data_IF_863153961494
#
_entry.id   IF_863153961494
#
_cell.length_a   1.000
_cell.length_b   1.000
_cell.length_c   1.000
_cell.angle_alpha   90.00
_cell.angle_beta   90.00
_cell.angle_gamma   90.00
#
_symmetry.space_group_name_H-M   'P 1'
#
loop_
_entity.id
_entity.type
_entity.pdbx_description
1 polymer ?
#
# COMPACT_ATOMS: atom_id res chain seq x y z
N UNK A 1 -19.42 -0.55 -24.23
CA UNK A 1 -19.03 0.84 -22.98
C UNK A 1 -19.60 2.29 -23.71
N UNK A 2 -20.22 2.68 -23.08
CA UNK A 2 -21.41 4.16 -23.44
C UNK A 2 -19.56 4.89 -23.30
N UNK A 3 -19.61 6.21 -23.98
CA UNK A 3 -18.36 6.97 -23.77
C UNK A 3 -18.73 7.95 -22.42
N UNK A 4 -17.04 8.10 -22.25
CA UNK A 4 -16.99 8.67 -21.32
C UNK A 4 -17.55 9.55 -21.12
N UNK A 5 -18.42 9.72 -19.81
CA UNK A 5 -18.78 11.96 -19.55
C UNK A 5 -18.39 11.81 -18.46
N UNK A 6 -17.59 13.29 -18.15
CA UNK A 6 -16.65 13.40 -16.96
C UNK A 6 -17.72 13.79 -15.76
N UNK A 7 -17.79 13.67 -14.43
CA UNK A 7 -18.58 14.10 -13.01
C UNK A 7 -17.51 15.11 -12.99
N UNK A 8 -18.09 16.09 -13.19
CA UNK A 8 -17.59 17.34 -12.62
C UNK A 8 -17.79 17.60 -10.99
N UNK A 9 -18.70 17.28 -10.39
CA UNK A 9 -18.94 16.79 -9.09
C UNK A 9 -17.88 16.35 -8.25
N UNK A 10 -18.03 15.16 -8.59
CA UNK A 10 -17.15 14.17 -8.22
C UNK A 10 -15.34 14.91 -8.66
N UNK A 11 -15.20 15.45 -9.49
CA UNK A 11 -13.10 16.20 -9.79
C UNK A 11 -13.25 17.09 -8.73
N UNK A 12 -14.71 18.10 -8.55
CA UNK A 12 -14.45 19.60 -7.61
C UNK A 12 -13.45 18.71 -6.04
N UNK A 13 -14.90 17.71 -5.74
CA UNK A 13 -14.91 17.08 -4.25
C UNK A 13 -12.88 16.54 -4.30
N UNK A 14 -12.52 16.04 -5.26
CA UNK A 14 -11.04 15.27 -5.29
C UNK A 14 -9.80 16.57 -5.63
N UNK A 15 -10.34 17.31 -6.65
CA UNK A 15 -9.50 18.63 -6.02
C UNK A 15 -9.39 19.02 -4.78
N UNK A 16 -10.32 19.23 -3.82
CA UNK A 16 -11.15 19.64 -2.98
C UNK A 16 -10.04 18.88 -2.00
N UNK A 17 -10.23 17.58 -1.66
CA UNK A 17 -10.08 16.73 -0.48
C UNK A 17 -8.81 15.58 -0.99
N UNK A 18 -8.27 15.26 -2.40
CA UNK A 18 -7.22 14.40 -2.63
C UNK A 18 -7.97 13.41 -2.63
N UNK A 19 -9.57 13.05 -2.38
CA UNK A 19 -9.88 11.54 -2.98
C UNK A 19 -10.62 11.68 -3.18
N UNK A 20 -11.72 10.96 -4.04
CA UNK A 20 -13.17 10.74 -4.41
C UNK A 20 -13.80 10.31 -3.12
N UNK A 21 -15.40 10.69 -3.13
CA UNK A 21 -16.06 10.44 -1.97
C UNK A 21 -17.09 8.84 -2.34
N UNK A 22 -16.61 7.87 -1.60
CA UNK A 22 -17.71 6.65 -1.86
C UNK A 22 -17.29 6.03 -2.84
N UNK A 23 -17.94 5.80 -4.26
CA UNK A 23 -17.35 4.69 -5.01
C UNK A 23 -17.17 5.82 -6.47
N UNK A 24 -17.34 6.94 -6.10
CA UNK A 24 -16.97 8.21 -7.31
C UNK A 24 -15.85 7.94 -7.93
N UNK A 25 -15.81 8.03 -9.07
CA UNK A 25 -14.57 8.38 -9.90
C UNK A 25 -14.53 9.82 -11.19
N UNK A 26 -13.97 9.63 -11.73
CA UNK A 26 -14.10 11.19 -12.54
C UNK A 26 -14.94 10.73 -13.72
N UNK A 27 -16.12 9.98 -13.51
CA UNK A 27 -16.68 9.48 -14.47
C UNK A 27 -18.11 8.77 -14.10
N UNK A 28 -18.99 9.87 -14.60
CA UNK A 28 -20.74 9.28 -14.50
C UNK A 28 -21.06 8.32 -14.12
N UNK A 29 -20.07 7.17 -15.42
CA UNK A 29 -21.04 5.55 -15.68
C UNK A 29 -19.30 4.98 -15.22
N UNK A 30 -18.81 5.33 -14.44
CA UNK A 30 -17.96 4.20 -13.91
C UNK A 30 -17.88 4.73 -12.25
N UNK A 31 -17.79 3.34 -11.28
CA UNK A 31 -18.00 3.47 -10.21
C UNK A 31 -16.52 3.14 -9.69
N UNK A 32 -15.92 2.95 -8.65
CA UNK A 32 -15.02 2.09 -8.11
C UNK A 32 -15.26 1.07 -7.52
N UNK A 33 -14.69 0.22 -7.07
CA UNK A 33 -15.42 -0.87 -6.00
C UNK A 33 -14.59 -0.36 -4.91
N UNK A 34 -15.69 -0.95 -3.81
CA UNK A 34 -16.26 -0.31 -2.36
C UNK A 34 -14.66 -1.23 -2.06
N UNK A 35 -14.46 -0.88 -1.07
CA UNK A 35 -13.27 -1.57 -0.05
C UNK A 35 -14.07 -2.71 0.83
N UNK A 36 -13.47 -3.65 1.01
CA UNK A 36 -13.92 -5.13 2.21
C UNK A 36 -15.28 -5.54 1.19
N UNK A 37 -15.58 -5.34 0.15
CA UNK A 37 -16.01 -6.28 -0.48
C UNK A 37 -15.99 -6.59 -1.81
N UNK A 38 -16.77 -8.09 -1.50
CA UNK A 38 -16.78 -8.70 -2.69
C UNK A 38 -17.93 -8.93 -3.85
N UNK A 39 -17.45 -9.11 -5.22
CA UNK A 39 -18.56 -9.24 -6.15
C UNK A 39 -18.81 -9.91 -6.77
N UNK A 40 -19.55 -10.65 -7.26
CA UNK A 40 -20.02 -11.63 -8.13
C UNK A 40 -20.22 -11.02 -10.06
N UNK A 41 -19.48 -11.52 -10.98
CA UNK A 41 -20.03 -11.15 -11.76
C UNK A 41 -20.84 -12.24 -12.94
N UNK A 42 -21.57 -11.96 -13.44
CA UNK A 42 -22.40 -12.98 -14.74
C UNK A 42 -21.13 -12.74 -15.68
N UNK A 43 -21.66 -13.89 -16.63
CA UNK A 43 -20.91 -13.67 -18.14
C UNK A 43 -20.78 -12.09 -18.74
N UNK A 44 -21.76 -12.22 -18.75
CA UNK A 44 -21.66 -10.70 -19.21
C UNK A 44 -21.50 -8.80 -18.80
N UNK A 45 -20.55 -9.54 -17.30
CA UNK A 45 -19.67 -8.39 -16.83
C UNK A 45 -20.84 -7.54 -16.01
N UNK A 46 -22.09 -8.14 -15.67
CA UNK A 46 -23.08 -7.19 -14.65
C UNK A 46 -22.69 -8.12 -13.37
N UNK A 47 -22.67 -7.29 -12.56
CA UNK A 47 -22.76 -7.64 -10.89
C UNK A 47 -23.80 -7.89 -10.18
N UNK A 48 -23.75 -9.52 -10.30
CA UNK A 48 -24.87 -10.43 -9.84
C UNK A 48 -25.09 -10.59 -7.89
N UNK A 49 -23.92 -9.99 -6.89
CA UNK A 49 -24.20 -10.16 -5.77
C UNK A 49 -22.58 -9.16 -5.45
N UNK A 50 -23.20 -8.55 -4.17
CA UNK A 50 -22.70 -7.28 -3.55
C UNK A 50 -22.40 -8.03 -1.96
N UNK A 51 -21.20 -8.61 -1.68
CA UNK A 51 -21.37 -8.75 -0.37
C UNK A 51 -19.94 -8.32 0.36
N UNK A 52 -20.59 -7.25 1.58
CA UNK A 52 -19.54 -6.42 2.64
C UNK A 52 -18.66 -7.50 3.45
N UNK A 53 -18.11 -7.92 3.35
CA UNK A 53 -17.30 -8.68 4.37
C UNK A 53 -16.73 -8.01 6.10
N UNK A 54 -16.38 -6.70 5.78
CA UNK A 54 -15.57 -5.95 6.80
C UNK A 54 -16.32 -4.76 6.56
N UNK A 55 -16.71 -4.21 8.32
CA UNK A 55 -16.90 -2.59 7.94
C UNK A 55 -16.01 -2.20 9.11
N UNK A 56 -15.49 -1.20 8.71
CA UNK A 56 -14.47 -0.36 9.63
C UNK A 56 -15.21 0.46 10.61
N UNK A 57 -14.86 0.28 12.13
CA UNK A 57 -15.71 1.33 12.96
C UNK A 57 -14.27 1.58 13.98
N UNK A 58 -14.79 2.63 14.30
CA UNK A 58 -13.84 3.08 16.01
C UNK A 58 -14.58 2.82 16.68
N UNK A 59 -13.62 1.87 17.18
CA UNK A 59 -13.83 0.93 18.74
C UNK A 59 -12.58 1.29 19.71
N UNK A 60 -12.50 2.64 20.12
CA UNK A 60 -11.29 2.96 21.51
C UNK A 60 -11.40 1.89 22.36
N UNK A 61 -10.23 1.69 22.86
CA UNK A 61 -9.89 0.80 24.06
C UNK A 61 -9.28 1.74 25.28
N UNK A 62 -9.19 1.51 26.29
CA UNK A 62 -8.39 1.67 27.50
C UNK A 62 -7.51 1.29 27.63
N UNK A 63 -6.28 0.83 27.24
CA UNK A 63 -5.02 0.42 27.19
C UNK A 63 -3.56 1.33 27.35
N UNK A 64 -2.80 0.65 27.94
CA UNK A 64 -1.15 1.71 28.01
C UNK A 64 -0.52 1.49 26.00
N UNK A 65 0.02 2.33 26.22
CA UNK A 65 1.16 2.45 24.82
C UNK A 65 1.96 1.26 25.04
N UNK A 66 2.16 0.85 25.89
CA UNK A 66 3.47 -0.26 25.89
C UNK A 66 2.67 -1.27 25.63
N UNK A 67 1.48 -1.86 25.88
CA UNK A 67 0.75 -2.59 25.55
C UNK A 67 -0.19 -2.34 23.96
N UNK A 68 -0.43 -1.89 23.60
CA UNK A 68 -0.72 -1.59 22.13
C UNK A 68 0.22 -1.95 21.31
N UNK A 69 1.56 -1.12 21.67
CA UNK A 69 3.12 -1.38 21.13
C UNK A 69 3.41 -3.49 21.26
N UNK A 70 3.02 -3.85 22.12
CA UNK A 70 3.48 -5.44 21.99
C UNK A 70 2.39 -6.14 21.53
N UNK A 71 0.96 -6.06 21.28
CA UNK A 71 -0.14 -6.13 20.77
C UNK A 71 0.21 -6.12 18.83
N UNK A 72 0.78 -4.93 18.60
CA UNK A 72 1.00 -4.76 17.35
C UNK A 72 2.58 -5.36 16.49
N UNK A 73 3.15 -4.93 17.79
CA UNK A 73 4.36 -5.98 16.98
C UNK A 73 4.14 -7.21 17.02
N UNK A 74 3.55 -8.10 18.00
CA UNK A 74 3.25 -9.87 17.92
C UNK A 74 2.00 -9.68 16.28
N UNK A 75 1.26 -9.02 16.67
CA UNK A 75 0.65 -8.92 15.11
C UNK A 75 1.43 -8.74 13.47
N UNK A 76 2.44 -7.87 13.61
CA UNK A 76 3.47 -7.60 12.73
C UNK A 76 3.72 -9.08 12.51
N UNK A 77 4.60 -9.63 13.52
CA UNK A 77 5.21 -10.52 13.00
C UNK A 77 4.47 -11.66 12.57
N UNK A 78 3.55 -12.09 13.36
CA UNK A 78 2.45 -12.96 13.18
C UNK A 78 2.06 -13.38 10.99
N UNK A 79 2.10 -11.95 10.99
CA UNK A 79 1.79 -11.65 9.69
C UNK A 79 2.27 -11.76 8.81
N UNK A 80 4.01 -10.60 9.12
CA UNK A 80 4.93 -10.94 8.35
C UNK A 80 5.51 -12.68 8.01
N UNK A 81 5.71 -13.40 8.86
CA UNK A 81 5.73 -14.63 9.60
C UNK A 81 5.12 -15.81 8.34
N UNK A 82 3.90 -15.02 8.32
CA UNK A 82 2.88 -16.20 7.42
C UNK A 82 2.95 -16.10 6.50
N UNK A 83 3.08 -14.47 5.45
CA UNK A 83 3.16 -14.23 4.43
C UNK A 83 5.01 -14.96 3.56
N UNK A 84 5.35 -14.71 4.58
CA UNK A 84 7.24 -15.02 3.73
C UNK A 84 7.70 -16.11 4.24
N UNK A 85 7.07 -16.94 4.80
CA UNK A 85 7.75 -18.54 5.07
C UNK A 85 8.07 -19.24 3.76
N UNK A 86 9.06 -19.77 3.86
CA UNK A 86 10.00 -20.47 2.71
C UNK A 86 9.73 -19.61 1.46
N UNK A 87 9.07 -18.15 1.35
CA UNK A 87 9.40 -17.17 -0.03
C UNK A 87 10.97 -16.44 0.01
N UNK A 88 11.01 -16.00 -1.41
CA UNK A 88 12.09 -14.99 -1.81
C UNK A 88 10.89 -13.66 -1.48
N UNK A 89 12.38 -12.71 -0.78
CA UNK A 89 11.57 -11.59 -0.32
C UNK A 89 11.82 -10.21 -1.50
N UNK A 90 11.42 -9.38 -1.66
CA UNK A 90 11.73 -8.28 -2.40
C UNK A 90 11.16 -7.34 -1.70
N UNK A 91 12.03 -6.57 -1.04
CA UNK A 91 11.33 -5.64 -0.31
C UNK A 91 11.84 -4.08 -0.42
N UNK A 92 11.11 -3.44 -1.39
CA UNK A 92 11.02 -1.71 -1.27
C UNK A 92 11.47 -1.26 0.44
N UNK A 93 12.50 -0.41 0.32
CA UNK A 93 12.68 0.40 1.32
C UNK A 93 13.07 1.92 0.80
N UNK A 94 12.47 2.43 1.83
CA UNK A 94 12.53 4.16 1.99
C UNK A 94 13.20 4.67 3.44
N UNK A 95 13.32 5.77 3.32
CA UNK A 95 13.09 6.86 4.32
C UNK A 95 12.13 6.29 5.42
N UNK A 96 10.99 6.33 5.55
CA UNK A 96 9.86 6.37 5.71
C UNK A 96 9.63 4.92 6.83
N UNK A 97 9.12 5.35 7.92
CA UNK A 97 8.79 4.76 9.71
C UNK A 97 8.08 3.36 8.60
N UNK A 98 7.28 2.97 7.77
CA UNK A 98 6.55 1.82 7.57
C UNK A 98 7.54 0.92 6.61
N UNK A 99 8.43 1.56 5.39
CA UNK A 99 9.10 0.32 5.32
C UNK A 99 10.44 0.26 5.93
N UNK A 100 10.89 1.00 7.38
CA UNK A 100 11.91 0.92 8.11
C UNK A 100 11.23 -0.55 8.94
N UNK A 101 9.61 -0.50 9.34
CA UNK A 101 8.97 -1.44 10.34
C UNK A 101 9.13 -2.44 9.62
N UNK A 102 8.52 -2.47 8.17
CA UNK A 102 8.64 -3.80 7.49
C UNK A 102 10.05 -4.55 7.53
N UNK A 103 10.68 -3.60 6.92
CA UNK A 103 12.37 -4.22 7.34
C UNK A 103 12.50 -5.07 8.18
N UNK A 104 13.01 -4.23 9.53
CA UNK A 104 12.83 -4.87 10.68
C UNK A 104 12.22 -6.54 10.91
N UNK A 105 10.68 -6.47 10.92
CA UNK A 105 9.95 -7.58 10.74
C UNK A 105 10.31 -8.62 9.80
N UNK A 106 11.38 -8.52 9.01
CA UNK A 106 12.02 -9.22 7.86
C UNK A 106 13.71 -9.17 7.76
N UNK A 107 13.89 -8.77 9.29
CA UNK A 107 15.58 -8.56 9.75
C UNK A 107 15.94 -10.01 9.92
N UNK A 108 15.33 -11.00 10.23
CA UNK A 108 15.76 -12.49 10.61
C UNK A 108 15.58 -13.85 9.20
N UNK A 109 14.98 -13.01 8.25
CA UNK A 109 14.69 -13.85 7.21
C UNK A 109 16.19 -14.27 6.34
N UNK A 110 16.27 -15.21 6.07
CA UNK A 110 17.18 -15.65 4.43
C UNK A 110 16.16 -15.03 3.18
N UNK A 111 16.91 -15.00 2.19
CA UNK A 111 16.65 -14.44 1.20
C UNK A 111 15.86 -13.14 0.73
N UNK A 112 16.33 -11.81 1.58
CA UNK A 112 15.93 -10.70 1.48
C UNK A 112 16.77 -10.57 0.62
N UNK A 113 15.97 -9.42 -0.58
CA UNK A 113 16.25 -8.24 -1.75
C UNK A 113 15.98 -7.11 -1.18
N UNK A 114 16.43 -6.36 -1.00
CA UNK A 114 16.05 -5.09 -1.25
C UNK A 114 16.87 -3.95 -2.36
N UNK A 115 15.23 -3.18 -2.47
CA UNK A 115 15.72 -1.62 -3.15
C UNK A 115 15.34 -0.41 -3.05
N UNK A 116 15.41 0.46 -3.51
CA UNK A 116 14.80 1.76 -3.22
C UNK A 116 14.77 2.19 -4.99
N UNK A 117 14.10 3.64 -5.62
CA UNK A 117 13.86 3.90 -6.35
C UNK A 117 13.98 5.59 -5.71
N UNK A 118 14.32 6.90 -6.86
CA UNK A 118 14.50 7.81 -6.94
C UNK A 118 14.12 8.01 -8.36
N UNK A 119 13.65 9.63 -8.33
CA UNK A 119 13.11 10.48 -9.48
C UNK A 119 14.59 11.13 -9.63
N UNK A 120 14.87 11.20 -10.74
CA UNK A 120 15.53 12.12 -11.24
C UNK A 120 15.73 13.45 -10.58
N UNK A 121 16.46 14.07 -10.20
CA UNK A 121 16.21 15.53 -8.99
C UNK A 121 15.23 15.66 -8.23
N UNK A 122 14.49 14.58 -7.42
CA UNK A 122 13.75 14.19 -6.95
C UNK A 122 14.81 14.02 -5.27
N UNK A 123 14.15 13.75 -4.54
CA UNK A 123 14.36 13.23 -2.55
C UNK A 123 15.50 12.10 -2.96
N UNK A 124 16.35 11.96 -2.76
CA UNK A 124 17.18 10.83 -2.22
C UNK A 124 16.79 9.93 -1.40
N UNK A 125 15.45 8.78 -1.93
CA UNK A 125 15.54 8.07 -1.06
C UNK A 125 16.41 6.61 -0.94
N UNK A 126 17.58 6.69 -2.34
CA UNK A 126 18.32 5.80 -2.76
C UNK A 126 19.55 5.82 -1.10
N UNK A 127 19.87 7.23 -0.89
CA UNK A 127 21.00 7.33 0.26
C UNK A 127 19.92 6.82 1.69
N UNK A 128 18.97 6.75 1.66
CA UNK A 128 17.90 6.33 3.18
C UNK A 128 17.92 4.72 3.27
N UNK A 129 17.62 4.35 1.75
CA UNK A 129 17.06 3.24 1.65
C UNK A 129 18.45 2.12 1.88
N UNK A 130 19.42 2.51 0.91
CA UNK A 130 21.11 2.08 1.27
C UNK A 130 21.21 2.16 2.56
N UNK A 131 21.22 3.26 3.58
CA UNK A 131 21.51 3.31 4.99
C UNK A 131 20.56 1.63 5.94
N UNK A 132 19.20 1.76 5.45
CA UNK A 132 18.72 0.79 6.05
C UNK A 132 18.99 -0.16 6.05
N UNK A 133 19.14 -0.81 4.30
CA UNK A 133 19.44 -1.94 3.64
C UNK A 133 21.17 -2.70 4.45
N UNK A 134 22.06 -1.59 4.53
CA UNK A 134 23.42 -1.94 5.25
C UNK A 134 22.93 -2.63 7.24
N UNK A 135 22.29 -1.55 7.55
CA UNK A 135 22.36 -1.75 8.66
C UNK A 135 21.92 -3.04 9.01
N UNK A 136 20.76 -3.79 8.43
CA UNK A 136 20.29 -5.05 8.21
C UNK A 136 20.90 -5.93 7.32
N UNK A 137 22.19 -5.85 6.87
CA UNK A 137 22.79 -6.67 5.92
C UNK A 137 21.97 -7.18 4.92
N UNK A 138 21.13 -6.77 3.95
CA UNK A 138 20.40 -6.70 3.09
C UNK A 138 21.15 -6.94 1.88
N UNK A 139 21.24 -7.46 0.86
CA UNK A 139 21.45 -7.55 -0.76
C UNK A 139 20.38 -6.06 -0.92
N UNK A 140 21.16 -4.88 -1.85
CA UNK A 140 20.65 -3.93 -1.73
C UNK A 140 20.38 -3.49 -3.39
N UNK A 141 20.15 -2.55 -4.02
CA UNK A 141 20.23 -1.85 -5.15
C UNK A 141 19.31 -0.82 -4.95
N UNK A 142 19.61 0.89 -5.37
CA UNK A 142 19.07 1.76 -5.78
C UNK A 142 19.22 1.92 -7.67
N UNK A 143 17.60 2.47 -7.42
CA UNK A 143 17.20 2.93 -9.12
C UNK A 143 16.89 4.35 -9.29
N UNK A 144 17.41 5.01 -10.04
CA UNK A 144 17.31 6.40 -10.81
C UNK A 144 15.96 6.32 -11.92
N UNK A 145 15.26 7.11 -11.60
CA UNK A 145 13.94 7.01 -13.02
C UNK A 145 14.07 8.42 -13.54
N UNK A 146 14.61 7.90 -14.81
CA UNK A 146 14.86 9.94 -15.74
C UNK A 146 13.20 10.38 -15.27
N UNK A 147 13.74 11.51 -15.90
CA UNK A 147 12.62 12.67 -15.81
C UNK A 147 11.49 12.16 -17.15
N UNK A 148 12.43 11.63 -18.92
CA UNK A 148 11.47 11.53 -19.22
C UNK A 148 10.88 10.09 -19.51
N UNK A 149 11.12 9.01 -18.29
CA UNK A 149 10.59 7.71 -18.24
C UNK A 149 9.29 7.83 -18.66
N UNK A 150 8.12 8.62 -17.69
CA UNK A 150 7.10 8.68 -17.76
C UNK A 150 6.01 9.09 -18.84
N UNK A 151 6.85 9.71 -19.70
CA UNK A 151 6.17 10.52 -21.14
C UNK A 151 6.52 9.61 -22.45
#
# INVERSE_FOLDING_TARGET
PGEAKLDYPAICCFAALGFFLDDDTYYTNRKAFRPATEYQFDSSGNVTSKNRYFDWHYQPREISFEQVLGEFSDLLEKIVKGETSNRKIVLPISGGLDSRTLAAAVAHRQNVFSYSYQFENGVSENFYGAAVAKALSFPYQGFTIPAGYLW
#
